data_IF_179088735398
#
_entry.id   IF_179088735398
#
_cell.length_a   1.000
_cell.length_b   1.000
_cell.length_c   1.000
_cell.angle_alpha   90.00
_cell.angle_beta   90.00
_cell.angle_gamma   90.00
#
_symmetry.space_group_name_H-M   'P 1'
#
loop_
_entity.id
_entity.type
_entity.pdbx_description
1 polymer ?
#
# COMPACT_ATOMS: atom_id res chain seq x y z
N UNK A 1 9.10 -1.88 33.51
CA UNK A 1 8.02 -2.50 32.34
C UNK A 1 8.66 -1.50 31.10
N UNK A 2 9.29 -2.32 30.51
CA UNK A 2 10.32 -1.85 29.02
C UNK A 2 9.12 -1.33 27.93
N UNK A 3 8.66 -0.21 27.70
CA UNK A 3 8.17 1.35 26.53
C UNK A 3 9.15 0.58 25.45
N UNK A 4 8.83 -0.73 24.83
CA UNK A 4 9.73 -0.88 23.50
C UNK A 4 9.34 0.40 22.57
N UNK A 5 10.39 1.12 22.58
CA UNK A 5 9.86 2.11 21.58
C UNK A 5 10.41 2.25 20.13
N UNK A 6 8.89 2.57 19.18
CA UNK A 6 9.13 2.29 17.80
C UNK A 6 9.98 2.52 17.30
N UNK A 7 10.58 1.86 16.54
CA UNK A 7 12.39 1.97 15.76
C UNK A 7 11.89 3.07 15.04
N UNK A 8 13.04 4.39 15.06
CA UNK A 8 13.05 5.49 14.40
C UNK A 8 12.95 5.07 12.12
N UNK A 9 13.65 4.41 12.20
CA UNK A 9 13.72 3.21 11.08
C UNK A 9 12.34 3.18 10.51
N UNK A 10 11.63 1.94 11.41
CA UNK A 10 10.24 2.07 10.54
C UNK A 10 8.86 2.50 10.26
N UNK A 11 9.28 3.50 11.34
CA UNK A 11 8.59 4.98 11.70
C UNK A 11 8.49 5.76 10.19
N UNK A 12 9.84 6.23 9.94
CA UNK A 12 10.57 6.57 8.81
C UNK A 12 9.82 5.86 7.72
N UNK A 13 9.98 4.61 7.16
CA UNK A 13 9.41 3.54 5.92
C UNK A 13 7.98 4.24 6.23
N UNK A 14 7.26 3.49 7.22
CA UNK A 14 5.32 3.51 7.23
C UNK A 14 5.07 5.21 6.97
N UNK A 15 5.99 6.68 7.13
CA UNK A 15 5.36 8.09 6.56
C UNK A 15 5.66 7.95 5.16
N UNK A 16 7.10 7.04 4.69
CA UNK A 16 6.90 7.62 3.34
C UNK A 16 5.74 6.33 2.28
N UNK A 17 5.76 5.23 2.81
CA UNK A 17 4.47 4.86 2.16
C UNK A 17 3.26 5.36 2.28
N UNK A 18 2.82 5.90 3.37
CA UNK A 18 1.45 6.52 3.71
C UNK A 18 1.49 7.43 3.29
N UNK A 19 2.70 8.48 2.77
CA UNK A 19 2.42 9.75 1.82
C UNK A 19 2.79 9.68 0.48
N UNK A 20 3.52 8.64 -0.14
CA UNK A 20 3.56 7.84 -1.41
C UNK A 20 2.15 7.13 -1.79
N UNK A 21 1.26 6.44 -1.21
CA UNK A 21 0.57 5.90 -1.23
C UNK A 21 -0.80 6.90 -1.05
N UNK A 22 -0.84 7.89 -0.40
CA UNK A 22 -1.81 9.00 -0.69
C UNK A 22 -1.89 9.58 -1.80
N UNK A 23 -0.62 10.39 -1.93
CA UNK A 23 -0.29 10.79 -3.67
C UNK A 23 -0.67 10.02 -4.24
N UNK A 24 -0.48 8.29 -4.34
CA UNK A 24 -1.32 7.58 -5.94
C UNK A 24 -2.84 7.45 -5.96
N UNK A 25 -3.22 7.58 -4.20
CA UNK A 25 -4.70 7.38 -4.63
C UNK A 25 -5.30 8.68 -4.90
N UNK A 26 -4.85 9.96 -4.45
CA UNK A 26 -5.34 11.37 -5.22
C UNK A 26 -5.36 11.89 -6.61
N UNK A 27 -4.27 11.19 -6.90
CA UNK A 27 -3.64 11.39 -8.51
C UNK A 27 -4.29 10.42 -9.46
N UNK A 28 -4.55 9.02 -8.90
CA UNK A 28 -5.13 8.37 -9.72
C UNK A 28 -6.91 8.86 -10.12
N UNK A 29 -6.83 9.23 -8.73
CA UNK A 29 -8.79 9.84 -8.54
C UNK A 29 -8.62 11.40 -9.61
N UNK A 30 -7.91 12.30 -9.94
CA UNK A 30 -7.67 13.19 -10.60
C UNK A 30 -7.62 12.46 -11.81
N UNK A 31 -6.48 11.91 -12.33
CA UNK A 31 -6.66 11.61 -13.67
C UNK A 31 -7.53 10.92 -14.30
N UNK A 32 -8.46 11.01 -13.49
CA UNK A 32 -10.23 10.19 -14.17
C UNK A 32 -10.37 11.20 -15.17
N UNK A 33 -9.91 12.25 -15.37
CA UNK A 33 -10.60 13.85 -15.69
C UNK A 33 -9.29 13.78 -16.98
N UNK A 34 -9.23 13.98 -18.27
CA UNK A 34 -8.85 14.48 -19.35
C UNK A 34 -7.88 15.65 -18.84
N UNK A 35 -8.35 16.79 -18.69
CA UNK A 35 -7.70 18.29 -18.16
C UNK A 35 -6.43 17.97 -17.16
N UNK A 36 -6.45 16.76 -16.35
CA UNK A 36 -5.33 16.22 -15.45
C UNK A 36 -4.69 15.10 -15.38
N UNK A 37 -4.35 14.74 -16.84
CA UNK A 37 -3.68 13.61 -16.95
C UNK A 37 -2.42 14.16 -17.31
N UNK A 38 -1.59 15.55 -17.08
CA UNK A 38 -0.17 15.60 -16.96
C UNK A 38 0.34 15.40 -15.58
N UNK A 39 -0.28 14.72 -15.01
CA UNK A 39 -0.23 14.00 -13.10
C UNK A 39 0.36 12.92 -13.50
N UNK A 40 0.51 11.99 -14.97
CA UNK A 40 0.39 10.80 -15.10
C UNK A 40 2.19 10.46 -14.95
N UNK A 41 3.24 10.93 -15.32
CA UNK A 41 4.44 10.88 -14.91
C UNK A 41 5.03 11.15 -13.50
N UNK A 42 4.33 11.64 -13.14
CA UNK A 42 4.43 12.16 -11.56
C UNK A 42 3.87 10.74 -10.75
N UNK A 43 2.56 10.65 -11.15
CA UNK A 43 2.16 8.98 -10.64
C UNK A 43 3.01 8.40 -10.75
N UNK A 44 3.66 8.40 -12.06
CA UNK A 44 4.69 7.10 -12.02
C UNK A 44 5.44 6.43 -11.53
N UNK A 45 6.14 8.06 -11.50
CA UNK A 45 7.58 8.21 -10.72
C UNK A 45 7.25 7.59 -9.03
N UNK A 46 6.60 8.24 -8.79
CA UNK A 46 5.97 8.05 -6.69
C UNK A 46 5.78 6.86 -6.36
N UNK A 47 5.23 6.03 -7.84
CA UNK A 47 4.58 4.72 -7.58
C UNK A 47 5.50 3.61 -7.81
N UNK A 48 6.76 3.94 -8.46
CA UNK A 48 8.16 3.17 -8.58
C UNK A 48 8.55 3.57 -6.92
N UNK A 49 8.44 4.77 -6.25
CA UNK A 49 9.31 4.99 -4.83
C UNK A 49 7.85 4.27 -3.70
N UNK A 50 7.21 4.17 -3.71
CA UNK A 50 6.01 3.51 -3.79
C UNK A 50 6.21 1.69 -3.28
N UNK A 51 6.59 1.01 -4.65
CA UNK A 51 6.83 -0.03 -4.50
C UNK A 51 8.27 -0.75 -4.12
N UNK A 52 8.96 0.46 -3.93
CA UNK A 52 10.61 0.09 -3.48
C UNK A 52 10.22 -0.05 -2.25
N UNK A 53 9.47 1.73 -1.59
CA UNK A 53 9.42 1.48 -0.12
C UNK A 53 8.42 -0.51 0.79
N UNK A 54 7.79 -0.36 -0.24
CA UNK A 54 6.96 -1.26 -0.28
C UNK A 54 7.78 -3.11 0.07
N UNK A 55 8.41 -3.33 -1.20
CA UNK A 55 9.88 -4.03 -0.82
C UNK A 55 10.73 -3.92 0.54
N UNK A 56 10.90 -2.86 0.74
CA UNK A 56 11.79 -2.81 1.56
C UNK A 56 11.18 -3.12 3.19
N UNK A 57 10.06 -2.74 3.39
CA UNK A 57 8.92 -3.14 4.56
C UNK A 57 8.79 -4.38 4.47
N UNK A 58 8.67 -5.16 3.46
CA UNK A 58 8.49 -6.51 3.19
C UNK A 58 9.72 -7.51 3.77
N UNK A 59 11.21 -7.04 3.35
CA UNK A 59 11.88 -7.23 3.70
C UNK A 59 12.66 -7.22 4.91
N UNK A 60 12.09 -6.47 5.96
CA UNK A 60 11.73 -5.86 7.46
C UNK A 60 10.99 -6.61 8.14
N UNK A 61 9.74 -6.90 7.48
CA UNK A 61 8.46 -7.37 8.05
C UNK A 61 9.24 -9.08 8.45
N UNK A 62 9.35 -9.68 7.10
CA UNK A 62 9.98 -10.62 7.12
C UNK A 62 11.62 -11.24 8.25
N UNK A 63 12.39 -10.44 8.11
CA UNK A 63 13.50 -10.11 9.24
C UNK A 63 13.12 -10.01 10.54
N UNK A 64 12.28 -9.38 10.77
CA UNK A 64 12.11 -8.92 12.46
C UNK A 64 10.53 -8.85 12.92
N UNK A 65 9.52 -9.47 11.72
CA UNK A 65 8.40 -9.53 12.47
C UNK A 65 7.42 -10.88 12.71
N UNK A 66 6.76 -10.83 13.29
CA UNK A 66 5.89 -12.11 13.61
C UNK A 66 4.86 -12.24 12.64
N UNK A 67 4.83 -12.55 11.51
CA UNK A 67 4.03 -12.47 10.46
C UNK A 67 2.86 -12.68 10.78
N UNK A 68 2.90 -14.24 12.09
CA UNK A 68 1.41 -14.66 11.77
C UNK A 68 0.45 -13.76 12.97
N UNK A 69 1.32 -11.91 13.14
CA UNK A 69 0.57 -11.38 13.75
C UNK A 69 -0.08 -10.11 12.87
N UNK A 70 0.58 -10.44 11.57
CA UNK A 70 -0.21 -9.05 10.65
C UNK A 70 -1.12 -9.86 9.66
N UNK A 71 -1.23 -11.61 9.71
CA UNK A 71 -1.43 -12.43 8.94
C UNK A 71 -2.57 -13.19 9.61
N UNK A 72 -3.27 -13.49 10.98
CA UNK A 72 -3.71 -14.40 11.74
C UNK A 72 -4.79 -15.13 11.15
N UNK A 73 -4.65 -15.86 10.03
CA UNK A 73 -5.32 -16.47 9.43
C UNK A 73 -6.41 -17.82 10.02
N UNK A 74 -5.95 -17.76 11.15
CA UNK A 74 -5.87 -19.02 12.04
C UNK A 74 -7.82 -19.07 12.39
N UNK A 75 -8.20 -20.34 13.11
CA UNK A 75 -9.64 -19.92 13.45
C UNK A 75 -9.32 -19.03 15.12
N UNK A 76 -8.64 -19.24 16.11
CA UNK A 76 -7.68 -18.26 17.50
C UNK A 76 -7.52 -17.25 16.86
N UNK A 77 -6.99 -16.26 15.68
CA UNK A 77 -6.57 -15.17 15.08
C UNK A 77 -7.76 -14.51 15.13
N UNK A 78 -9.14 -15.30 13.96
CA UNK A 78 -9.90 -15.03 13.83
C UNK A 78 -11.07 -14.56 14.96
N UNK A 79 -11.48 -15.56 15.50
CA UNK A 79 -11.93 -14.66 16.76
C UNK A 79 -12.40 -13.83 17.50
N UNK A 80 -10.12 -13.26 17.64
CA UNK A 80 -10.03 -12.28 18.31
C UNK A 80 -10.15 -10.94 17.59
N UNK A 81 -9.99 -11.29 15.99
CA UNK A 81 -10.60 -9.54 15.35
C UNK A 81 -12.36 -9.50 15.13
N UNK A 82 -12.95 -10.60 15.89
CA UNK A 82 -14.11 -10.83 15.35
C UNK A 82 -14.73 -10.26 16.75
N UNK A 83 -13.85 -10.48 18.02
CA UNK A 83 -14.62 -9.86 19.24
C UNK A 83 -13.85 -8.80 19.25
N UNK A 84 -13.04 -8.01 18.91
CA UNK A 84 -12.67 -6.56 18.75
C UNK A 84 -13.59 -5.83 17.58
N UNK A 85 -13.85 -6.34 16.24
CA UNK A 85 -14.22 -5.69 15.47
C UNK A 85 -15.91 -5.56 16.61
N UNK A 86 -16.88 -6.18 17.26
CA UNK A 86 -17.67 -6.28 17.95
C UNK A 86 -17.30 -5.08 18.75
N UNK A 87 -16.61 -5.21 19.71
CA UNK A 87 -15.76 -4.39 20.80
C UNK A 87 -15.81 -2.78 20.07
N UNK A 88 -15.41 -2.45 19.12
CA UNK A 88 -15.54 -1.19 18.75
C UNK A 88 -16.89 -0.80 18.30
N UNK A 89 -17.96 -1.52 18.22
CA UNK A 89 -19.41 -1.31 17.29
C UNK A 89 -19.80 -0.71 18.56
N UNK A 90 -19.39 -1.07 19.67
CA UNK A 90 -19.86 -0.86 21.06
C UNK A 90 -19.03 -0.14 21.42
N UNK A 91 -17.89 1.22 21.19
CA UNK A 91 -17.31 2.03 21.60
C UNK A 91 -16.16 1.80 22.37
N UNK A 92 -15.67 0.13 22.74
CA UNK A 92 -14.30 -0.11 23.02
C UNK A 92 -13.77 -0.36 22.24
N UNK A 93 -12.19 0.34 22.29
CA UNK A 93 -11.09 0.22 22.19
C UNK A 93 -10.29 -1.07 22.37
N UNK A 94 -9.70 -1.70 21.56
CA UNK A 94 -9.17 -2.44 21.98
C UNK A 94 -7.44 -2.17 22.40
N UNK A 95 -6.56 -3.09 23.24
CA UNK A 95 -5.60 -2.98 23.76
C UNK A 95 -4.39 -2.58 23.04
N UNK A 96 -3.70 -1.82 23.02
CA UNK A 96 -2.49 -1.03 21.89
C UNK A 96 -0.76 -1.82 22.21
N UNK A 97 -0.40 -2.08 21.27
CA UNK A 97 1.12 -3.18 21.16
C UNK A 97 1.05 -3.66 19.72
N UNK A 98 2.19 -4.22 19.85
CA UNK A 98 2.70 -5.87 18.86
C UNK A 98 1.99 -6.85 19.29
N UNK A 99 0.74 -7.03 19.01
CA UNK A 99 -0.41 -8.11 19.06
C UNK A 99 -1.13 -8.43 17.94
N UNK A 100 -1.60 -9.89 18.28
CA UNK A 100 -2.64 -10.04 17.06
C UNK A 100 -4.25 -9.48 17.41
N UNK A 101 -5.04 -8.60 16.80
CA UNK A 101 -5.73 -8.20 16.72
C UNK A 101 -6.35 -7.13 15.42
N UNK A 102 -7.56 -6.71 15.04
CA UNK A 102 -8.35 -5.88 14.38
C UNK A 102 -7.23 -5.24 13.55
N UNK A 103 -6.35 -4.31 14.38
CA UNK A 103 -5.83 -3.47 13.74
C UNK A 103 -4.12 -3.66 13.21
N UNK A 104 -3.50 -5.05 13.67
CA UNK A 104 -2.60 -5.55 13.02
C UNK A 104 -2.96 -6.58 11.95
N UNK A 105 -4.21 -6.85 11.67
CA UNK A 105 -4.63 -7.71 10.77
C UNK A 105 -5.24 -6.66 9.51
N UNK A 106 -5.84 -5.33 9.66
CA UNK A 106 -6.28 -4.28 8.72
C UNK A 106 -4.88 -3.92 7.81
N UNK A 107 -3.83 -3.77 9.27
CA UNK A 107 -2.59 -3.32 8.51
C UNK A 107 -2.19 -4.08 7.82
N UNK A 108 -1.70 -5.47 8.05
CA UNK A 108 -1.57 -6.67 7.15
C UNK A 108 -2.72 -6.91 5.74
N UNK A 109 -3.87 -6.55 5.50
CA UNK A 109 -4.77 -6.20 4.39
C UNK A 109 -4.37 -5.27 3.68
N UNK A 110 -3.86 -4.11 4.32
CA UNK A 110 -3.45 -2.73 3.15
C UNK A 110 -2.34 -3.13 3.10
N UNK A 111 -1.42 -3.91 3.38
CA UNK A 111 0.02 -4.14 2.94
C UNK A 111 -0.29 -5.47 1.66
N UNK A 112 -1.29 -5.72 1.82
CA UNK A 112 -1.28 -7.17 0.52
C UNK A 112 -2.49 -6.08 -0.61
N UNK A 113 -2.84 -5.50 -0.45
CA UNK A 113 -3.27 -4.27 -1.55
C UNK A 113 -2.14 -3.75 -1.87
N UNK A 114 -1.21 -2.99 -0.99
CA UNK A 114 -0.52 -2.07 -1.16
C UNK A 114 0.38 -2.73 -2.19
N UNK A 115 0.95 -4.19 -2.16
CA UNK A 115 1.83 -5.20 -2.71
C UNK A 115 1.25 -5.55 -4.12
N UNK A 116 -0.26 -6.03 -4.47
CA UNK A 116 -0.93 -6.20 -5.21
C UNK A 116 -0.69 -4.88 -6.44
N UNK A 117 -1.03 -3.50 -5.88
CA UNK A 117 -0.88 -2.54 -6.67
C UNK A 117 0.55 -1.98 -7.17
N UNK A 118 1.20 -2.29 -6.32
CA UNK A 118 2.78 -2.24 -6.53
C UNK A 118 2.99 -3.06 -8.10
N UNK A 119 2.67 -4.04 -7.91
CA UNK A 119 3.26 -5.16 -8.60
C UNK A 119 2.61 -5.00 -10.12
N UNK A 120 1.16 -4.57 -10.59
CA UNK A 120 0.34 -4.08 -11.26
C UNK A 120 1.13 -2.95 -11.99
N UNK A 121 1.30 -1.70 -10.98
CA UNK A 121 1.83 -0.55 -11.76
C UNK A 121 3.36 -0.76 -12.10
N UNK A 122 4.07 -1.87 -11.41
CA UNK A 122 5.21 -2.15 -11.91
C UNK A 122 5.33 -2.96 -13.53
N UNK A 123 4.56 -3.15 -13.57
CA UNK A 123 4.07 -4.19 -14.89
C UNK A 123 3.59 -3.33 -15.69
N UNK A 124 2.72 -2.38 -15.62
CA UNK A 124 2.25 -1.36 -16.43
C UNK A 124 3.51 -0.47 -16.57
N UNK A 125 4.60 0.76 -15.52
CA UNK A 125 5.41 0.51 -15.89
C UNK A 125 6.51 -0.02 -17.10
N UNK A 126 6.71 -1.05 -16.92
CA UNK A 126 7.58 -1.70 -17.96
C UNK A 126 7.12 -2.00 -19.53
N UNK A 127 6.16 -2.01 -19.72
CA UNK A 127 5.39 -2.11 -21.08
C UNK A 127 5.15 -0.65 -21.80
N UNK A 128 5.30 0.33 -21.00
CA UNK A 128 5.21 1.66 -21.47
C UNK A 128 6.32 2.35 -22.45
N UNK A 129 6.44 2.03 -23.46
CA UNK A 129 7.72 3.05 -24.26
C UNK A 129 8.70 3.99 -23.48
N UNK A 130 9.67 4.19 -23.52
CA UNK A 130 10.56 5.70 -22.94
C UNK A 130 10.38 6.63 -23.70
N UNK A 131 9.88 7.36 -23.16
CA UNK A 131 9.73 8.74 -24.78
C UNK A 131 8.31 8.98 -24.72
N UNK A 132 7.61 7.97 -24.39
CA UNK A 132 5.87 9.19 -24.69
C UNK A 132 5.57 9.24 -22.99
N UNK A 133 5.47 10.91 -23.44
CA UNK A 133 5.08 11.89 -22.03
C UNK A 133 3.82 12.80 -22.79
N UNK A 134 3.02 12.37 -22.59
CA UNK A 134 2.00 13.05 -23.54
C UNK A 134 0.20 12.24 -23.09
N UNK A 135 -0.99 12.99 -23.01
CA UNK A 135 -2.17 12.37 -22.48
C UNK A 135 -2.31 11.93 -23.85
N UNK A 136 -2.48 10.57 -24.09
CA UNK A 136 -3.04 9.74 -24.88
C UNK A 136 -4.31 10.44 -25.87
N UNK A 137 -4.07 10.81 -27.06
CA UNK A 137 -5.34 11.73 -28.01
C UNK A 137 -6.31 11.34 -27.80
N UNK A 138 -6.61 9.81 -27.41
CA UNK A 138 -7.59 8.79 -27.17
C UNK A 138 -7.25 7.75 -26.64
N UNK A 139 -8.61 7.11 -26.03
CA UNK A 139 -8.43 5.46 -25.51
C UNK A 139 -7.90 4.40 -26.16
N UNK A 140 -7.66 5.30 -27.36
CA UNK A 140 -7.41 3.73 -28.51
C UNK A 140 -5.96 3.96 -28.54
N UNK A 141 -4.73 5.08 -28.13
CA UNK A 141 -3.58 5.40 -28.56
C UNK A 141 -2.80 4.45 -27.53
N UNK A 142 -3.24 4.35 -26.20
CA UNK A 142 -2.83 3.43 -24.78
C UNK A 142 -2.58 2.19 -25.76
N UNK A 143 -3.60 1.79 -26.28
CA UNK A 143 -3.45 0.24 -27.08
C UNK A 143 -2.51 0.06 -28.32
N UNK A 144 -2.42 0.89 -29.17
CA UNK A 144 -1.44 1.29 -30.31
C UNK A 144 0.08 1.45 -29.30
N UNK A 145 0.31 1.84 -28.23
CA UNK A 145 1.67 2.44 -27.43
C UNK A 145 2.21 0.51 -27.18
N UNK A 146 1.36 -0.40 -26.98
CA UNK A 146 1.44 -1.15 -26.01
C UNK A 146 1.69 -3.00 -26.81
N UNK A 147 1.46 -2.73 -27.65
CA UNK A 147 1.18 -4.01 -28.97
C UNK A 147 2.44 -3.50 -30.35
N UNK A 148 3.22 -2.36 -30.16
CA UNK A 148 4.07 -2.49 -31.78
C UNK A 148 5.36 -2.40 -30.82
#
# INVERSE_FOLDING_TARGET
MIVQQWDFKVRVLHWIIAVTVAFQQLTSLAMSDPGTQYLFPYHQWVGVIAALATLVFWLHSYAEYDLPILFPWGRAGRDVIFEEALGLLRGKLPPSGKRIGLSSFVHGLGLLALSGCAFTGVVMFSMIPPGHQGPPDDAIAFTRYTLS
#
